data_IF_952367347458
#
_entry.id   IF_952367347458
#
_cell.length_a   1.000
_cell.length_b   1.000
_cell.length_c   1.000
_cell.angle_alpha   90.00
_cell.angle_beta   90.00
_cell.angle_gamma   90.00
#
_symmetry.space_group_name_H-M   'P 1'
#
loop_
_entity.id
_entity.type
_entity.pdbx_description
1 polymer ?
#
# COMPACT_ATOMS: atom_id res chain seq x y z
N UNK A 1 -5.15 25.12 -18.90
CA UNK A 1 -4.26 25.44 -17.80
C UNK A 1 -4.15 24.75 -16.57
N UNK A 2 -5.06 25.04 -15.83
CA UNK A 2 -4.91 23.74 -14.55
C UNK A 2 -4.69 22.38 -14.87
N UNK A 3 -5.06 21.97 -15.51
CA UNK A 3 -5.32 20.21 -15.68
C UNK A 3 -3.70 20.08 -16.11
N UNK A 4 -3.86 21.00 -17.13
CA UNK A 4 -2.24 20.98 -17.66
C UNK A 4 -0.97 21.02 -16.98
N UNK A 5 -0.79 21.81 -16.12
CA UNK A 5 -0.46 22.11 -14.40
C UNK A 5 0.11 20.84 -14.08
N UNK A 6 -1.17 20.34 -13.81
CA UNK A 6 -1.15 18.81 -13.10
C UNK A 6 -0.79 17.92 -13.29
N UNK A 7 -1.10 17.48 -14.98
CA UNK A 7 -0.48 16.83 -15.62
C UNK A 7 1.12 16.84 -15.97
N UNK A 8 1.57 18.45 -16.08
CA UNK A 8 2.99 18.76 -15.73
C UNK A 8 3.68 18.39 -14.49
N UNK A 9 3.07 18.59 -13.31
CA UNK A 9 3.93 18.41 -11.80
C UNK A 9 3.95 16.92 -11.97
N UNK A 10 2.75 16.04 -12.50
CA UNK A 10 2.97 14.77 -12.12
C UNK A 10 3.78 14.20 -13.23
N UNK A 11 3.97 14.48 -14.23
CA UNK A 11 5.51 14.04 -14.90
C UNK A 11 6.52 14.85 -14.66
N UNK A 12 6.60 15.83 -14.00
CA UNK A 12 8.10 16.12 -13.66
C UNK A 12 8.34 15.10 -12.05
N UNK A 13 7.24 15.28 -11.57
CA UNK A 13 7.47 14.43 -10.15
C UNK A 13 8.31 12.58 -10.58
N UNK A 14 6.98 12.18 -12.28
CA UNK A 14 7.70 11.20 -12.04
C UNK A 14 9.18 10.98 -13.06
N UNK A 15 10.32 11.89 -14.03
CA UNK A 15 10.67 12.03 -13.96
C UNK A 15 12.08 12.36 -12.90
N UNK A 16 11.74 13.25 -11.71
CA UNK A 16 12.52 13.63 -10.84
C UNK A 16 12.51 11.86 -10.05
N UNK A 17 11.76 10.97 -9.96
CA UNK A 17 11.73 9.66 -9.29
C UNK A 17 12.25 8.58 -9.79
N UNK A 18 12.60 8.48 -11.29
CA UNK A 18 13.31 7.67 -12.43
C UNK A 18 14.28 8.01 -12.29
N UNK A 19 15.50 9.00 -11.94
CA UNK A 19 16.63 9.08 -12.00
C UNK A 19 17.52 8.89 -10.52
N UNK A 20 16.60 8.46 -9.97
CA UNK A 20 17.52 8.46 -8.16
C UNK A 20 17.91 7.34 -7.68
N UNK A 21 17.75 5.97 -8.20
CA UNK A 21 18.34 4.91 -7.38
C UNK A 21 18.59 3.48 -8.88
N UNK A 22 20.24 3.91 -8.34
CA UNK A 22 20.84 2.77 -9.59
C UNK A 22 20.97 1.38 -7.90
N UNK A 23 19.70 0.36 -8.53
CA UNK A 23 19.23 -1.06 -8.02
C UNK A 23 18.98 -1.50 -8.43
N UNK A 24 18.27 -3.01 -8.05
CA UNK A 24 17.93 -4.17 -8.44
C UNK A 24 16.83 -3.57 -9.56
N UNK A 25 16.13 -4.01 -10.56
CA UNK A 25 15.37 -3.59 -11.49
C UNK A 25 14.06 -4.70 -11.47
N UNK A 26 14.03 -5.41 -10.69
CA UNK A 26 12.52 -6.22 -10.45
C UNK A 26 12.72 -7.21 -9.43
N UNK A 27 12.16 -7.23 -8.18
CA UNK A 27 11.88 -8.65 -7.41
C UNK A 27 11.01 -8.86 -7.59
N UNK A 28 10.38 -10.01 -7.23
CA UNK A 28 9.22 -10.99 -7.45
C UNK A 28 9.19 -11.43 -5.71
N UNK A 29 8.18 -11.14 -5.07
CA UNK A 29 7.69 -11.52 -3.78
C UNK A 29 6.75 -12.22 -3.15
N UNK A 30 6.61 -13.16 -2.49
CA UNK A 30 5.54 -13.63 -2.38
C UNK A 30 5.40 -13.67 -0.72
N UNK A 31 4.09 -13.98 -0.21
CA UNK A 31 4.03 -14.00 1.47
C UNK A 31 3.09 -13.80 1.98
N UNK A 32 2.94 -13.53 3.61
CA UNK A 32 1.94 -13.14 4.45
C UNK A 32 2.45 -12.10 5.16
N UNK A 33 1.59 -11.02 5.44
CA UNK A 33 1.38 -9.93 6.04
C UNK A 33 0.37 -9.98 7.56
N UNK A 34 0.94 -9.43 8.49
CA UNK A 34 -0.14 -9.26 9.76
C UNK A 34 -0.16 -7.73 9.76
N UNK A 35 -0.94 -7.55 10.09
CA UNK A 35 -1.29 -6.79 10.06
C UNK A 35 -2.63 -5.71 11.19
N UNK A 36 -2.03 -5.80 12.19
CA UNK A 36 -2.52 -5.24 13.41
C UNK A 36 -2.52 -3.44 13.18
N UNK A 37 -4.19 -3.08 13.05
CA UNK A 37 -4.61 -1.76 13.34
C UNK A 37 -5.69 -1.43 14.00
N UNK A 38 -5.98 -0.20 14.09
CA UNK A 38 -6.73 0.55 15.06
C UNK A 38 -8.28 0.77 13.64
N UNK A 39 -9.43 0.83 13.49
CA UNK A 39 -9.82 1.42 12.45
C UNK A 39 -11.21 2.12 13.21
N UNK A 40 -11.24 3.30 12.71
CA UNK A 40 -12.18 4.84 12.43
C UNK A 40 -13.16 4.00 11.27
N UNK A 41 -13.98 3.77 11.66
CA UNK A 41 -15.37 3.14 10.41
C UNK A 41 -16.09 4.60 10.33
N UNK A 42 -16.92 4.27 9.32
CA UNK A 42 -17.81 5.48 8.61
C UNK A 42 -18.68 6.16 9.94
N UNK A 43 -19.28 5.38 10.85
CA UNK A 43 -19.69 5.92 11.76
C UNK A 43 -19.14 6.74 12.86
N UNK A 44 -17.69 6.81 13.36
CA UNK A 44 -17.04 7.12 14.05
C UNK A 44 -16.79 6.07 15.62
N UNK A 45 -16.92 5.02 14.96
CA UNK A 45 -16.22 3.71 16.14
C UNK A 45 -15.21 3.52 15.93
N UNK A 46 -14.59 2.89 17.23
CA UNK A 46 -13.29 2.57 16.91
C UNK A 46 -12.80 1.36 17.45
N UNK A 47 -12.31 0.60 16.46
CA UNK A 47 -12.31 -1.07 16.81
C UNK A 47 -10.37 -1.36 16.37
N UNK A 48 -9.94 -2.47 17.27
CA UNK A 48 -8.72 -2.80 17.14
C UNK A 48 -9.19 -4.06 16.20
N UNK A 49 -8.18 -4.12 15.04
CA UNK A 49 -8.49 -5.43 14.16
C UNK A 49 -6.68 -6.07 13.83
N UNK A 50 -6.80 -7.17 14.25
CA UNK A 50 -5.70 -7.76 13.26
C UNK A 50 -5.80 -8.52 11.89
N UNK A 51 -5.56 -8.46 10.66
CA UNK A 51 -5.85 -9.19 9.60
C UNK A 51 -4.77 -9.76 9.21
N UNK A 52 -4.73 -10.68 8.86
CA UNK A 52 -3.44 -11.81 7.84
C UNK A 52 -3.65 -11.86 5.77
N UNK A 53 -3.00 -11.39 5.57
CA UNK A 53 -2.67 -11.07 4.11
C UNK A 53 -1.84 -12.11 3.26
N UNK A 54 -2.32 -12.70 2.28
CA UNK A 54 -1.38 -13.38 1.59
C UNK A 54 -1.26 -12.68 0.18
N UNK A 55 0.03 -12.55 -0.20
CA UNK A 55 0.05 -11.90 -1.09
C UNK A 55 1.38 -12.51 -2.18
N UNK A 56 0.95 -11.85 -3.44
CA UNK A 56 2.15 -12.38 -4.92
C UNK A 56 1.90 -10.94 -5.19
N UNK A 57 3.53 -9.96 -5.41
CA UNK A 57 3.62 -8.95 -5.70
C UNK A 57 5.02 -8.54 -6.18
N UNK A 58 5.61 -7.32 -7.12
CA UNK A 58 6.63 -7.24 -7.56
C UNK A 58 7.19 -5.78 -7.24
N UNK A 59 8.57 -5.80 -7.23
CA UNK A 59 9.06 -4.53 -6.91
C UNK A 59 9.83 -4.15 -8.15
N UNK A 60 9.74 -2.83 -8.67
CA UNK A 60 10.37 -2.33 -9.65
C UNK A 60 11.82 -1.18 -9.30
N UNK A 61 12.47 -1.19 -9.53
CA UNK A 61 13.33 -0.16 -9.26
C UNK A 61 13.35 -0.21 -7.59
N UNK A 62 13.38 -0.91 -6.94
CA UNK A 62 12.96 -0.37 -5.39
C UNK A 62 12.35 1.02 -4.98
N UNK A 63 10.93 1.27 -6.12
CA UNK A 63 10.40 2.81 -6.25
C UNK A 63 9.00 1.94 -6.04
N UNK A 64 8.76 1.02 -6.73
CA UNK A 64 7.20 0.52 -7.07
C UNK A 64 6.94 -0.99 -6.71
N UNK A 65 6.45 -1.09 -5.85
CA UNK A 65 5.76 -2.01 -5.23
C UNK A 65 3.98 -2.26 -5.75
N UNK A 66 4.18 -3.22 -6.66
CA UNK A 66 2.66 -4.14 -6.82
C UNK A 66 2.14 -5.10 -6.56
N UNK A 67 1.08 -5.27 -6.14
CA UNK A 67 1.09 -6.42 -5.49
C UNK A 67 -0.50 -6.93 -5.64
N UNK A 68 -0.99 -8.12 -5.78
CA UNK A 68 -2.19 -8.89 -5.14
C UNK A 68 -2.41 -9.92 -4.31
N UNK A 69 -3.36 -9.75 -3.96
CA UNK A 69 -3.47 -11.05 -2.07
C UNK A 69 -5.02 -10.84 -1.74
N UNK A 70 -5.48 -11.87 -0.48
CA UNK A 70 -6.13 -12.26 -0.22
C UNK A 70 -6.54 -12.16 1.22
N UNK A 71 -7.34 -11.77 1.77
CA UNK A 71 -7.33 -11.49 3.24
C UNK A 71 -8.60 -12.66 3.99
N UNK A 72 -8.01 -13.78 4.33
CA UNK A 72 -8.88 -14.96 4.76
C UNK A 72 -10.27 -14.36 5.68
N UNK A 73 -10.06 -13.82 6.77
CA UNK A 73 -10.89 -13.39 7.53
C UNK A 73 -12.07 -12.44 7.24
N UNK A 74 -11.67 -11.75 6.04
CA UNK A 74 -12.73 -10.77 5.51
C UNK A 74 -13.21 -11.37 4.36
N UNK A 75 -12.28 -11.91 3.66
CA UNK A 75 -12.68 -13.11 2.68
C UNK A 75 -12.61 -11.94 1.10
N UNK A 76 -11.61 -11.05 1.52
CA UNK A 76 -10.96 -10.19 0.36
C UNK A 76 -10.28 -10.51 -0.35
N UNK A 77 -10.22 -10.07 -1.78
CA UNK A 77 -9.24 -10.02 -2.64
C UNK A 77 -8.68 -8.52 -2.78
N UNK A 78 -7.54 -8.42 -2.76
CA UNK A 78 -7.22 -7.09 -2.99
C UNK A 78 -6.37 -6.91 -3.67
N UNK A 79 -5.51 -5.29 -4.43
CA UNK A 79 -4.41 -5.00 -4.41
C UNK A 79 -4.04 -4.13 -3.78
N UNK A 80 -2.30 -3.99 -3.61
CA UNK A 80 -2.18 -2.87 -2.60
C UNK A 80 -0.26 -2.39 -3.62
N UNK A 81 -0.69 -1.58 -3.74
CA UNK A 81 0.32 -0.48 -4.37
C UNK A 81 1.08 0.55 -3.80
N UNK A 82 2.60 0.18 -3.45
CA UNK A 82 3.11 1.22 -2.88
C UNK A 82 4.05 2.05 -3.91
N UNK A 83 4.31 3.12 -4.00
CA UNK A 83 5.33 4.17 -4.41
C UNK A 83 6.15 4.94 -3.11
N UNK A 84 7.02 4.30 -3.43
CA UNK A 84 8.39 4.80 -2.27
C UNK A 84 8.95 6.19 -2.79
N UNK A 85 8.68 7.33 -2.55
CA UNK A 85 9.17 8.95 -2.91
C UNK A 85 9.98 9.43 -2.25
N UNK A 86 9.89 8.58 -0.53
CA UNK A 86 11.39 8.76 0.20
C UNK A 86 11.61 7.14 0.64
N UNK A 87 13.24 6.96 -0.73
CA UNK A 87 13.98 6.09 -0.92
C UNK A 87 14.13 5.41 -0.34
N UNK A 88 14.75 3.93 -0.11
CA UNK A 88 15.24 3.07 0.96
C UNK A 88 16.54 3.14 1.85
N UNK A 89 17.21 4.10 0.88
CA UNK A 89 18.54 4.94 1.60
C UNK A 89 18.63 6.21 2.66
N UNK A 90 17.28 6.24 2.78
CA UNK A 90 16.96 7.32 4.11
C UNK A 90 16.29 6.81 5.24
N UNK A 91 16.67 7.15 5.88
CA UNK A 91 16.28 7.06 7.71
C UNK A 91 15.32 6.48 8.11
N UNK A 92 13.81 7.50 7.41
CA UNK A 92 12.76 6.74 7.37
C UNK A 92 12.61 6.68 6.44
N UNK A 93 12.63 5.86 5.03
CA UNK A 93 11.98 5.38 3.93
C UNK A 93 10.14 5.85 3.68
N UNK A 94 9.52 6.21 3.13
CA UNK A 94 8.28 6.76 2.88
C UNK A 94 7.37 6.54 1.56
N UNK A 95 6.73 5.75 1.57
CA UNK A 95 5.94 5.41 0.84
C UNK A 95 4.55 5.68 0.15
N UNK A 96 3.79 6.38 -0.51
CA UNK A 96 2.29 6.64 -0.57
C UNK A 96 1.43 4.94 -1.27
N UNK A 97 0.35 4.78 -0.15
CA UNK A 97 0.32 3.65 -0.89
C UNK A 97 -1.32 3.63 -1.30
N UNK A 98 -2.01 3.24 -2.83
CA UNK A 98 -3.38 3.06 -3.05
C UNK A 98 -3.46 1.27 -3.35
N UNK A 99 -4.43 1.26 -2.33
CA UNK A 99 -5.39 -0.17 -2.86
C UNK A 99 -6.98 -0.52 -2.87
N UNK A 100 -7.15 -0.78 -3.21
CA UNK A 100 -8.79 -1.40 -3.86
C UNK A 100 -8.87 -2.87 -3.23
N UNK A 101 -10.14 -3.10 -2.20
CA UNK A 101 -10.48 -4.40 -1.61
C UNK A 101 -11.67 -4.48 -2.05
N UNK A 102 -12.00 -5.81 -2.82
CA UNK A 102 -13.13 -6.31 -2.76
C UNK A 102 -13.65 -7.32 -1.97
N UNK A 103 -14.87 -7.49 -1.11
CA UNK A 103 -15.37 -7.54 -0.38
C UNK A 103 -15.97 -8.75 -0.71
N UNK A 104 -15.62 -9.58 -0.74
CA UNK A 104 -16.84 -10.95 -1.74
C UNK A 104 -17.68 -11.24 -0.69
N UNK A 105 -18.20 -11.70 0.43
CA UNK A 105 -19.31 -11.79 1.15
C UNK A 105 -20.53 -10.59 1.27
N UNK A 106 -19.95 -9.73 0.97
CA UNK A 106 -20.76 -8.00 0.90
C UNK A 106 -20.98 -7.65 -0.50
N UNK A 107 -20.14 -8.18 -1.53
CA UNK A 107 -19.85 -7.77 -2.44
C UNK A 107 -20.14 -5.69 -2.53
N UNK A 108 -18.80 -6.20 -2.50
CA UNK A 108 -18.67 -4.30 -2.05
C UNK A 108 -16.76 -3.72 -2.34
N UNK A 109 -16.66 -3.03 -2.99
CA UNK A 109 -15.71 -2.31 -3.32
C UNK A 109 -14.91 -1.10 -2.33
N UNK A 110 -13.77 -1.19 -1.60
CA UNK A 110 -13.66 -0.30 -1.17
C UNK A 110 -12.26 0.41 -1.33
N UNK A 111 -11.58 1.85 -1.65
CA UNK A 111 -10.43 1.85 -2.00
C UNK A 111 -9.88 2.88 -0.61
N UNK A 112 -8.42 2.50 -0.49
CA UNK A 112 -8.13 3.01 0.91
C UNK A 112 -6.43 3.59 -0.36
N UNK A 113 -6.15 4.51 0.66
CA UNK A 113 -5.02 5.45 0.40
C UNK A 113 -4.25 6.04 1.34
N UNK A 114 -2.87 6.06 1.50
CA UNK A 114 -2.39 6.70 2.08
C UNK A 114 -1.15 6.86 2.40
N UNK A 115 -0.37 6.86 4.04
CA UNK A 115 0.96 7.11 4.00
C UNK A 115 1.48 5.72 4.79
N UNK A 116 2.75 5.22 4.43
CA UNK A 116 3.33 3.95 4.78
C UNK A 116 4.90 4.65 5.13
N UNK A 117 5.45 4.10 5.89
CA UNK A 117 6.39 4.40 6.69
C UNK A 117 7.14 3.14 7.05
N UNK A 118 8.34 3.15 6.50
CA UNK A 118 9.23 1.93 7.07
C UNK A 118 10.11 1.55 8.51
N UNK A 119 9.78 0.82 9.03
CA UNK A 119 10.40 1.14 10.08
C UNK A 119 11.74 -0.37 10.29
N UNK A 120 12.92 0.19 9.53
CA UNK A 120 13.64 -0.95 9.54
C UNK A 120 13.33 -1.83 8.42
N UNK A 121 13.91 -2.84 9.25
CA UNK A 121 13.84 -4.02 8.43
C UNK A 121 12.59 -4.70 8.96
N UNK A 122 11.81 -4.61 9.81
CA UNK A 122 10.82 -5.04 10.96
C UNK A 122 10.00 -4.96 10.10
N UNK A 123 9.09 -3.42 9.69
CA UNK A 123 7.98 -3.83 9.39
C UNK A 123 7.88 -2.46 9.12
N UNK A 124 6.46 -1.88 8.77
CA UNK A 124 5.73 -0.52 8.61
C UNK A 124 4.94 0.29 9.30
N UNK A 125 4.59 1.31 9.75
CA UNK A 125 3.35 1.88 9.82
C UNK A 125 2.67 2.48 9.05
N UNK A 126 1.58 2.75 8.87
CA UNK A 126 1.07 3.37 7.97
C UNK A 126 -0.64 4.02 8.63
N UNK A 127 -0.88 5.24 8.15
CA UNK A 127 -2.10 5.61 8.09
C UNK A 127 -2.83 5.72 6.96
N UNK A 128 -4.26 5.08 6.59
CA UNK A 128 -4.72 5.03 5.66
C UNK A 128 -6.45 5.42 5.62
N UNK A 129 -6.41 6.25 4.84
CA UNK A 129 -8.10 7.06 4.38
C UNK A 129 -8.61 5.54 3.55
N UNK A 130 -9.64 5.36 4.05
CA UNK A 130 -10.33 4.53 3.00
C UNK A 130 -12.30 4.89 3.09
N UNK A 131 -12.84 3.94 1.94
CA UNK A 131 -13.89 4.88 1.61
C UNK A 131 -14.39 3.50 0.28
N UNK A 132 -15.88 3.14 0.49
CA UNK A 132 -16.60 2.67 -0.29
C UNK A 132 -16.35 3.01 -1.85
N UNK A 133 -16.92 2.74 -3.29
CA UNK A 133 -16.15 3.05 -4.27
C UNK A 133 -18.03 3.88 -4.57
N UNK A 134 -18.65 3.23 -4.15
CA UNK A 134 -20.67 3.64 -4.65
C UNK A 134 -21.00 4.37 -3.68
N UNK A 135 -20.62 4.58 -3.00
CA UNK A 135 -20.89 5.51 -1.47
C UNK A 135 -19.51 6.25 -0.76
N UNK A 136 -18.91 7.91 -1.31
CA UNK A 136 -17.84 8.42 -0.31
C UNK A 136 -18.21 8.47 0.74
N UNK A 137 -17.67 7.39 1.72
CA UNK A 137 -17.55 7.64 3.12
C UNK A 137 -16.19 7.39 3.95
N UNK A 138 -15.71 8.03 4.69
CA UNK A 138 -14.69 8.34 5.13
C UNK A 138 -14.29 7.32 6.16
N UNK A 139 -13.59 6.66 6.55
CA UNK A 139 -12.95 6.20 7.29
C UNK A 139 -11.56 6.13 7.49
N UNK A 140 -11.05 5.74 9.03
CA UNK A 140 -9.26 5.60 8.89
C UNK A 140 -8.82 4.33 9.24
N UNK A 141 -7.65 3.96 8.56
CA UNK A 141 -6.96 3.05 9.57
C UNK A 141 -5.48 3.38 10.18
N UNK A 142 -4.91 3.21 10.84
CA UNK A 142 -3.95 3.31 11.92
C UNK A 142 -3.25 2.53 12.41
N UNK A 143 -2.21 1.53 11.84
CA UNK A 143 -1.43 0.54 12.55
C UNK A 143 -0.47 0.49 12.07
N UNK A 144 0.29 -0.93 11.84
CA UNK A 144 1.59 -1.32 11.09
C UNK A 144 1.10 -3.08 10.71
N UNK A 145 2.12 -3.17 10.10
CA UNK A 145 2.24 -4.60 9.23
C UNK A 145 3.99 -5.02 9.50
N UNK A 146 3.96 -6.43 9.40
CA UNK A 146 5.24 -7.37 9.78
C UNK A 146 5.09 -8.09 8.23
N UNK A 147 5.20 -8.03 7.42
CA UNK A 147 5.88 -8.66 5.84
C UNK A 147 6.99 -10.02 6.27
N UNK A 148 6.18 -10.92 5.98
CA UNK A 148 6.79 -12.71 6.25
C UNK A 148 6.69 -12.61 4.65
N UNK A 149 7.83 -12.26 3.76
CA UNK A 149 8.58 -12.07 2.28
C UNK A 149 9.17 -13.20 2.05
N UNK A 150 9.28 -13.92 0.70
CA UNK A 150 10.32 -14.80 0.30
C UNK A 150 10.16 -14.17 -0.93
N UNK A 151 11.28 -13.64 -1.41
CA UNK A 151 11.97 -13.42 -2.84
C UNK A 151 12.38 -14.28 -3.50
N UNK A 152 11.29 -14.74 -4.64
CA UNK A 152 11.22 -15.46 -5.40
C UNK A 152 11.92 -15.35 -7.01
N UNK A 153 11.96 -14.30 -7.11
CA UNK A 153 13.34 -14.07 -8.39
C UNK A 153 13.49 -12.14 -8.21
N UNK A 154 14.92 -12.36 -8.61
CA UNK A 154 15.68 -10.92 -8.83
C UNK A 154 16.46 -10.28 -9.66
N UNK A 155 16.59 -9.28 -10.50
CA UNK A 155 17.24 -8.96 -11.12
C UNK A 155 17.86 -7.67 -11.27
#
# INVERSE_FOLDING_TARGET
MRKQLLLLTFVLFWVFTANAQEGERLKVITGVRVNPFVMYDFDGNKTEITRIHAELGAMFNNKTYLSVGYTPFANTIYNFNEYWFVGFDKKIPVSWVLAEEYMIDENKFIVQTGLNFKLGNVGNAFVFLFTPVDNIDWGLKVGAFIPLNVVLHKD
#
